data_IF_611621482875
#
_entry.id   IF_611621482875
#
_cell.length_a   1.000
_cell.length_b   1.000
_cell.length_c   1.000
_cell.angle_alpha   90.00
_cell.angle_beta   90.00
_cell.angle_gamma   90.00
#
_symmetry.space_group_name_H-M   'P 1'
#
loop_
_entity.id
_entity.type
_entity.pdbx_description
1 polymer ?
#
# COMPACT_ATOMS: atom_id res chain seq x y z
N UNK A 1 -14.72 -5.06 -3.67
CA UNK A 1 -13.13 -5.41 -3.30
C UNK A 1 -12.35 -5.27 -4.32
N UNK A 2 -10.90 -5.01 -3.87
CA UNK A 2 -10.07 -4.44 -4.81
C UNK A 2 -9.11 -5.70 -5.08
N UNK A 3 -8.85 -6.64 -6.40
CA UNK A 3 -8.28 -7.58 -6.75
C UNK A 3 -7.08 -7.60 -7.63
N UNK A 4 -6.21 -8.14 -8.17
CA UNK A 4 -4.94 -8.21 -8.51
C UNK A 4 -4.67 -9.78 -9.16
N UNK A 5 -4.07 -10.39 -10.16
CA UNK A 5 -3.93 -11.25 -10.57
C UNK A 5 -2.57 -11.21 -10.80
N UNK A 6 -2.03 -11.90 -10.33
CA UNK A 6 -0.23 -11.89 -10.44
C UNK A 6 0.00 -13.18 -10.14
N UNK A 7 0.32 -13.95 -11.49
CA UNK A 7 1.13 -15.46 -11.50
C UNK A 7 0.28 -16.42 -12.08
N UNK A 8 -0.99 -15.80 -12.77
CA UNK A 8 -1.97 -16.84 -12.87
C UNK A 8 -3.18 -17.31 -11.48
N UNK A 9 -2.34 -16.08 -10.37
CA UNK A 9 -3.23 -16.66 -8.58
C UNK A 9 -4.12 -14.89 -8.38
N UNK A 10 -5.23 -14.74 -8.08
CA UNK A 10 -5.57 -13.74 -7.76
C UNK A 10 -5.60 -13.50 -6.18
N UNK A 11 -5.15 -12.28 -6.08
CA UNK A 11 -4.74 -11.23 -4.49
C UNK A 11 -5.82 -10.42 -4.09
N UNK A 12 -6.42 -10.86 -3.28
CA UNK A 12 -7.31 -9.85 -2.83
C UNK A 12 -6.88 -8.65 -1.75
N UNK A 13 -7.12 -7.71 -1.92
CA UNK A 13 -6.91 -6.34 -0.80
C UNK A 13 -8.24 -5.27 -0.14
N UNK A 14 -7.94 -4.69 0.58
CA UNK A 14 -8.73 -4.57 1.40
C UNK A 14 -7.95 -3.03 1.75
N UNK A 15 -8.96 -1.69 1.65
CA UNK A 15 -8.28 -0.71 2.00
C UNK A 15 -9.15 0.36 2.80
N UNK A 16 -9.88 -0.92 4.31
CA UNK A 16 -10.83 -0.67 5.27
C UNK A 16 -9.50 0.00 6.31
N UNK A 17 -10.36 -0.08 7.66
CA UNK A 17 -9.58 -0.08 8.69
C UNK A 17 -8.24 -0.53 9.41
N UNK A 18 -8.43 -2.03 8.66
CA UNK A 18 -7.62 -2.61 9.37
C UNK A 18 -5.79 -2.05 8.21
N UNK A 19 -5.97 -2.03 7.18
CA UNK A 19 -5.21 -1.19 6.52
C UNK A 19 -4.95 0.08 7.02
N UNK A 20 -6.05 0.82 7.28
CA UNK A 20 -5.49 2.11 7.57
C UNK A 20 -4.42 2.48 9.08
N UNK A 21 -5.10 1.19 10.04
CA UNK A 21 -4.45 0.81 11.15
C UNK A 21 -2.91 0.40 10.86
N UNK A 22 -2.90 -0.34 9.57
CA UNK A 22 -1.57 -0.76 9.46
C UNK A 22 -0.58 0.18 8.92
N UNK A 23 -0.81 1.27 8.05
CA UNK A 23 0.07 2.09 6.95
C UNK A 23 0.11 3.20 8.36
N UNK A 24 -0.70 3.38 9.07
CA UNK A 24 -0.70 4.71 10.24
C UNK A 24 0.28 4.42 11.32
N UNK A 25 0.46 2.86 11.36
CA UNK A 25 1.49 2.34 12.81
C UNK A 25 2.71 2.48 12.11
N UNK A 26 3.56 2.29 10.53
CA UNK A 26 4.43 2.21 9.78
C UNK A 26 5.10 3.99 9.85
N UNK A 27 4.50 5.10 10.00
CA UNK A 27 4.75 6.07 10.07
C UNK A 27 4.59 7.14 11.16
N UNK A 28 5.59 7.47 11.75
CA UNK A 28 5.09 8.22 12.79
C UNK A 28 6.35 9.25 12.96
N UNK A 29 5.57 10.38 13.73
CA UNK A 29 6.48 11.85 13.95
C UNK A 29 6.57 12.68 15.16
N UNK A 30 7.45 12.91 16.29
CA UNK A 30 7.30 13.47 16.78
C UNK A 30 6.53 14.66 17.48
N UNK A 31 5.76 14.64 18.18
CA UNK A 31 5.24 15.79 18.16
C UNK A 31 5.79 17.12 18.85
N UNK A 32 6.21 18.61 18.49
CA UNK A 32 6.64 19.45 18.48
C UNK A 32 6.52 20.18 20.07
N UNK A 33 7.95 20.21 21.38
CA UNK A 33 7.57 20.10 22.22
C UNK A 33 6.84 19.33 23.39
N UNK A 34 6.78 17.98 22.81
CA UNK A 34 5.95 16.95 23.23
C UNK A 34 6.78 15.29 22.94
N UNK A 35 7.89 15.39 23.19
CA UNK A 35 9.01 14.25 22.62
C UNK A 35 8.57 12.99 22.98
N UNK A 36 7.43 12.57 23.97
CA UNK A 36 7.16 11.46 24.64
C UNK A 36 5.49 11.19 23.21
N UNK A 37 5.43 12.19 22.73
CA UNK A 37 3.72 11.84 21.68
C UNK A 37 4.52 12.06 20.15
N UNK A 38 3.40 10.72 19.52
CA UNK A 38 3.93 10.70 18.31
C UNK A 38 2.50 10.77 17.59
N UNK A 39 2.71 11.48 16.37
CA UNK A 39 1.48 11.83 15.31
C UNK A 39 1.60 10.53 14.54
N UNK A 40 0.73 9.76 14.01
CA UNK A 40 0.74 8.70 13.14
C UNK A 40 0.51 9.72 11.57
N UNK A 41 1.17 9.48 10.65
CA UNK A 41 0.83 9.85 9.56
C UNK A 41 0.98 9.54 8.33
N UNK A 42 0.75 8.17 8.38
CA UNK A 42 1.07 7.02 7.52
C UNK A 42 0.16 6.35 6.34
N UNK A 43 -1.48 7.47 6.82
CA UNK A 43 -2.57 7.14 5.63
C UNK A 43 -2.04 8.67 4.58
N UNK A 44 -1.69 10.04 5.29
CA UNK A 44 -1.38 10.65 4.72
C UNK A 44 -0.05 10.35 3.84
N UNK A 45 1.06 10.22 4.23
CA UNK A 45 1.98 10.01 3.62
C UNK A 45 2.31 8.64 2.40
N UNK A 46 1.10 7.85 2.37
CA UNK A 46 0.61 6.59 1.24
C UNK A 46 0.25 7.61 0.33
N UNK A 47 -0.75 8.37 0.65
CA UNK A 47 -1.51 8.88 -0.50
C UNK A 47 -0.79 9.68 -1.30
N UNK A 48 0.15 10.48 -0.55
CA UNK A 48 0.87 11.43 -1.40
C UNK A 48 2.01 10.95 -2.02
N UNK A 49 2.25 9.48 -1.59
CA UNK A 49 3.45 8.83 -2.47
C UNK A 49 2.92 8.06 -3.69
N UNK A 50 1.26 7.94 -3.35
CA UNK A 50 0.47 7.16 -4.44
C UNK A 50 0.31 8.54 -5.75
N UNK A 51 0.11 9.88 -5.03
CA UNK A 51 -0.24 10.52 -6.16
C UNK A 51 1.04 11.20 -6.96
N UNK A 52 2.12 11.09 -6.06
CA UNK A 52 3.56 10.99 -6.63
C UNK A 52 4.40 10.42 -7.92
N UNK A 53 3.37 9.09 -7.70
CA UNK A 53 3.46 7.40 -8.66
C UNK A 53 5.46 7.41 -7.81
N UNK A 54 5.05 7.10 -6.67
CA UNK A 54 6.08 6.38 -5.96
C UNK A 54 5.73 4.95 -5.89
N UNK A 55 6.76 4.31 -6.04
CA UNK A 55 6.88 2.41 -6.57
C UNK A 55 6.96 2.17 -5.36
N UNK A 56 7.82 2.30 -4.65
CA UNK A 56 8.03 2.26 -3.30
C UNK A 56 7.00 1.72 -2.61
N UNK A 57 6.35 3.01 -2.13
CA UNK A 57 4.95 3.27 -1.29
C UNK A 57 3.85 2.52 -2.14
N UNK A 58 4.05 2.13 -3.46
CA UNK A 58 2.57 1.36 -4.07
C UNK A 58 3.21 -0.10 -3.51
N UNK A 59 4.35 -0.79 -3.36
CA UNK A 59 4.35 -1.89 -2.81
C UNK A 59 3.88 -1.96 -1.48
N UNK A 60 4.16 -1.01 -0.27
CA UNK A 60 3.93 -0.75 0.72
C UNK A 60 2.12 -0.93 0.97
N UNK A 61 1.79 -0.50 0.19
CA UNK A 61 0.57 -0.17 0.42
C UNK A 61 -0.41 -1.32 -0.27
N UNK A 62 0.34 -2.09 -1.23
CA UNK A 62 -0.80 -3.52 -1.74
C UNK A 62 -0.03 -4.00 -0.69
N UNK A 63 0.89 -4.36 0.02
CA UNK A 63 1.06 -5.29 1.13
C UNK A 63 0.56 -4.81 2.09
N UNK A 64 0.38 -3.87 2.59
CA UNK A 64 -0.54 -3.81 3.66
C UNK A 64 -1.91 -4.45 3.59
N UNK A 65 -2.14 -3.93 2.50
CA UNK A 65 -3.53 -3.78 2.22
C UNK A 65 -4.19 -5.38 1.51
N UNK A 66 -3.48 -6.50 1.39
CA UNK A 66 -3.79 -8.01 1.43
C UNK A 66 -3.64 -8.71 2.98
N UNK A 67 -2.60 -7.66 3.78
CA UNK A 67 -2.99 -8.81 4.78
C UNK A 67 -4.28 -9.00 5.18
N UNK A 68 -4.13 -10.21 5.77
CA UNK A 68 -5.30 -10.86 6.40
C UNK A 68 -6.12 -11.61 5.50
N UNK A 69 -5.76 -11.42 4.20
CA UNK A 69 -6.20 -12.45 3.20
C UNK A 69 -5.36 -13.51 2.77
N UNK A 70 -5.78 -14.56 2.44
CA UNK A 70 -5.14 -15.89 1.91
C UNK A 70 -5.67 -15.97 0.65
N UNK A 71 -4.54 -16.28 -0.59
CA UNK A 71 -3.38 -16.46 -0.54
C UNK A 71 -3.12 -15.04 -0.06
N UNK A 72 -1.85 -14.94 0.76
CA UNK A 72 -0.99 -13.86 1.37
C UNK A 72 0.30 -13.45 -0.45
N UNK A 73 -0.23 -12.07 -0.54
CA UNK A 73 1.17 -11.93 -1.99
C UNK A 73 2.62 -11.58 -0.87
N UNK A 74 3.49 -11.62 -1.50
CA UNK A 74 4.93 -11.95 -0.99
C UNK A 74 5.45 -10.39 -1.84
N UNK A 75 6.36 -9.59 -1.10
CA UNK A 75 6.87 -8.54 -1.46
C UNK A 75 7.77 -8.65 -2.64
N UNK A 76 8.01 -9.98 -3.00
CA UNK A 76 8.84 -10.49 -3.97
C UNK A 76 7.83 -10.43 -5.28
N UNK A 77 6.76 -11.17 -5.19
CA UNK A 77 5.84 -11.36 -5.94
C UNK A 77 5.04 -9.94 -6.61
N UNK A 78 5.04 -8.89 -5.67
CA UNK A 78 4.54 -7.53 -6.10
C UNK A 78 5.88 -7.11 -6.58
N UNK A 79 7.12 -6.86 -6.23
CA UNK A 79 8.24 -6.34 -7.28
C UNK A 79 8.53 -7.19 -8.64
N UNK A 80 8.16 -8.06 -9.09
CA UNK A 80 8.10 -8.98 -10.23
C UNK A 80 6.27 -8.15 -10.97
N UNK A 81 5.54 -8.34 -10.30
CA UNK A 81 4.97 -7.44 -11.04
C UNK A 81 4.66 -6.08 -11.49
N UNK A 82 5.58 -5.41 -10.49
CA UNK A 82 5.55 -4.06 -10.90
C UNK A 82 6.74 -3.81 -12.22
N UNK A 83 7.73 -4.61 -12.13
CA UNK A 83 9.03 -4.94 -13.10
C UNK A 83 8.30 -5.28 -14.58
N UNK A 84 7.09 -5.83 -14.19
CA UNK A 84 7.06 -6.60 -15.85
C UNK A 84 6.33 -5.40 -16.78
N UNK A 85 6.78 -5.48 -17.77
CA UNK A 85 6.33 -4.20 -18.77
C UNK A 85 4.66 -4.41 -19.10
N UNK A 86 4.47 -5.69 -18.96
CA UNK A 86 2.94 -5.97 -19.72
C UNK A 86 2.23 -5.04 -18.81
N UNK A 87 2.43 -4.81 -17.43
CA UNK A 87 1.67 -3.75 -16.13
C UNK A 87 1.89 -2.67 -16.83
N UNK A 88 0.37 -1.95 -16.44
CA UNK A 88 -0.08 -0.57 -16.50
C UNK A 88 -0.17 -0.27 -15.46
N UNK A 89 1.27 0.20 -14.94
CA UNK A 89 1.95 1.03 -14.03
C UNK A 89 0.52 2.56 -13.49
N UNK A 90 0.68 2.93 -14.34
CA UNK A 90 0.31 4.25 -14.14
C UNK A 90 -1.59 4.03 -14.01
N UNK A 91 -2.31 3.09 -14.36
CA UNK A 91 -3.72 2.59 -14.14
C UNK A 91 -3.96 1.60 -13.02
N UNK A 92 -2.67 1.48 -12.53
CA UNK A 92 -2.41 0.81 -11.23
C UNK A 92 -2.65 1.58 -10.35
N UNK A 93 -2.04 2.90 -10.05
CA UNK A 93 -1.71 4.14 -9.03
C UNK A 93 -3.08 4.15 -9.63
N UNK A 94 -4.35 4.93 -10.29
CA UNK A 94 -5.23 5.24 -10.26
C UNK A 94 -6.61 4.23 -9.71
N UNK A 95 -6.22 3.14 -9.84
CA UNK A 95 -6.51 2.45 -9.39
C UNK A 95 -6.77 2.05 -7.62
N UNK A 96 -5.56 2.09 -7.16
CA UNK A 96 -5.54 2.60 -6.18
C UNK A 96 -6.00 3.00 -5.23
N UNK A 97 -5.29 5.11 -6.01
CA UNK A 97 -6.29 6.01 -5.51
C UNK A 97 -7.78 5.84 -5.47
N UNK A 98 -8.38 5.16 -6.09
CA UNK A 98 -9.98 5.78 -6.17
C UNK A 98 -10.44 4.70 -5.41
N UNK A 99 -9.68 3.89 -4.60
CA UNK A 99 -10.43 3.02 -3.24
C UNK A 99 -9.93 3.73 -2.22
#
# INVERSE_FOLDING_TARGET
MFELTIDNQVYQFNFGMGFMRKVNSDVAIPVDGLPNVKKNIGLQYAVAGIIDNDLEILVNVLDAANEGFSPRVTRAQLDTFIDNPETDIDALFVKVLDF
#
